data_IF_907184089406
#
_entry.id   IF_907184089406
#
_cell.length_a   1.000
_cell.length_b   1.000
_cell.length_c   1.000
_cell.angle_alpha   90.00
_cell.angle_beta   90.00
_cell.angle_gamma   90.00
#
_symmetry.space_group_name_H-M   'P 1'
#
loop_
_entity.id
_entity.type
_entity.pdbx_description
1 polymer ?
#
# COMPACT_ATOMS: atom_id res chain seq x y z
N UNK A 1 19.24 -10.17 4.25
CA UNK A 1 18.34 -10.42 3.23
C UNK A 1 18.04 -9.38 2.82
N UNK A 2 18.40 -8.81 1.54
CA UNK A 2 18.06 -7.54 0.33
C UNK A 2 16.44 -6.83 0.72
N UNK A 3 15.81 -8.01 0.54
CA UNK A 3 13.87 -7.98 0.88
C UNK A 3 13.46 -6.87 2.10
N UNK A 4 14.39 -7.26 3.22
CA UNK A 4 13.73 -6.60 4.53
C UNK A 4 14.37 -5.04 4.68
N UNK A 5 15.42 -4.73 4.09
CA UNK A 5 15.93 -3.32 4.29
C UNK A 5 14.76 -2.62 3.12
N UNK A 6 14.36 -3.00 2.19
CA UNK A 6 13.25 -2.38 1.31
C UNK A 6 12.22 -2.02 1.33
N UNK A 7 11.54 -3.61 1.94
CA UNK A 7 10.17 -3.57 2.82
C UNK A 7 10.59 -1.99 4.20
N UNK A 8 11.08 -2.23 4.83
CA UNK A 8 11.57 -1.30 5.80
C UNK A 8 11.69 0.06 5.37
N UNK A 9 11.81 0.42 4.28
CA UNK A 9 11.88 2.23 3.49
C UNK A 9 10.62 2.18 3.06
N UNK A 10 9.95 1.23 2.37
CA UNK A 10 8.48 1.32 1.94
C UNK A 10 7.75 1.23 3.11
N UNK A 11 7.94 0.77 4.02
CA UNK A 11 6.96 0.99 5.77
C UNK A 11 7.34 2.40 5.94
N UNK A 12 8.52 3.15 6.54
CA UNK A 12 8.31 4.11 7.07
C UNK A 12 8.10 5.17 5.93
N UNK A 13 8.04 4.65 4.45
CA UNK A 13 7.76 5.84 3.64
C UNK A 13 6.18 6.15 3.63
N UNK A 14 5.37 5.65 4.10
CA UNK A 14 4.05 5.28 4.07
C UNK A 14 3.62 5.37 5.55
N UNK A 15 4.18 5.39 6.33
CA UNK A 15 3.63 4.63 7.87
C UNK A 15 2.84 5.75 8.19
N UNK A 16 2.63 7.25 8.18
CA UNK A 16 1.36 8.11 7.78
C UNK A 16 -0.15 7.59 7.73
N UNK A 17 -0.05 7.17 6.59
CA UNK A 17 -1.40 6.70 6.39
C UNK A 17 -1.92 5.08 6.60
N UNK A 18 -0.31 4.32 6.47
CA UNK A 18 -0.85 3.02 6.77
C UNK A 18 0.24 2.03 7.36
N UNK A 19 -0.63 1.17 7.87
CA UNK A 19 -0.21 -0.23 8.97
C UNK A 19 0.54 -1.14 7.92
N UNK A 20 1.91 -1.23 8.10
CA UNK A 20 2.15 -2.49 6.98
C UNK A 20 2.91 -3.59 7.84
N UNK A 21 2.28 -4.98 7.51
CA UNK A 21 2.76 -5.96 7.90
C UNK A 21 3.90 -6.47 6.68
N UNK A 22 4.39 -7.98 7.26
CA UNK A 22 5.62 -8.20 6.78
C UNK A 22 5.68 -9.94 6.97
N UNK A 23 4.96 -10.99 6.27
CA UNK A 23 4.85 -12.42 7.08
C UNK A 23 5.41 -13.55 5.58
N UNK A 24 6.63 -14.06 5.51
CA UNK A 24 7.33 -14.31 4.56
C UNK A 24 6.65 -15.97 4.79
N UNK A 25 5.85 -16.38 5.51
CA UNK A 25 5.00 -17.38 5.54
C UNK A 25 3.39 -17.70 4.63
N UNK A 26 2.98 -16.29 3.89
CA UNK A 26 2.23 -16.37 3.02
C UNK A 26 2.90 -15.87 1.42
N UNK A 27 1.81 -16.65 0.78
CA UNK A 27 1.98 -15.99 -0.88
C UNK A 27 1.88 -14.69 -1.25
N UNK A 28 1.39 -14.17 -0.21
CA UNK A 28 1.65 -12.75 -0.62
C UNK A 28 2.00 -11.81 1.20
N UNK A 29 3.15 -11.77 1.20
CA UNK A 29 3.71 -11.68 2.13
C UNK A 29 3.64 -9.94 2.56
N UNK A 30 3.53 -9.19 1.64
CA UNK A 30 3.48 -7.56 2.09
C UNK A 30 1.79 -7.27 2.10
N UNK A 31 1.32 -6.68 3.61
CA UNK A 31 -0.04 -6.26 3.36
C UNK A 31 -0.16 -4.60 4.08
N UNK A 32 -0.75 -4.24 3.77
CA UNK A 32 -0.68 -3.02 3.93
C UNK A 32 -2.57 -2.85 4.30
N UNK A 33 -2.87 -2.01 5.69
CA UNK A 33 -4.11 -1.70 5.70
C UNK A 33 -4.18 0.01 6.16
N UNK A 34 -4.84 0.75 5.49
CA UNK A 34 -5.25 2.38 6.08
C UNK A 34 -5.87 2.44 7.19
N UNK A 35 -5.05 3.34 8.12
CA UNK A 35 -5.31 3.57 9.44
C UNK A 35 -6.52 4.35 9.60
N UNK A 36 -7.05 5.09 8.30
CA UNK A 36 -8.26 6.39 8.63
C UNK A 36 -9.45 5.23 7.88
N UNK A 37 -9.11 4.55 6.23
CA UNK A 37 -10.33 3.64 6.08
C UNK A 37 -9.71 1.98 6.35
N UNK A 38 -9.98 1.34 7.57
CA UNK A 38 -10.10 0.49 7.88
C UNK A 38 -10.69 -0.87 6.75
N UNK A 39 -11.12 -0.38 6.14
CA UNK A 39 -11.97 -1.21 4.80
C UNK A 39 -10.89 -1.36 4.24
N UNK A 40 -9.92 -0.52 3.75
CA UNK A 40 -9.12 -0.32 1.93
C UNK A 40 -7.90 -1.05 3.16
N UNK A 41 -7.86 -2.91 2.67
CA UNK A 41 -6.33 -3.42 2.77
C UNK A 41 -5.86 -3.98 1.67
N UNK A 42 -4.97 -3.89 1.18
CA UNK A 42 -3.98 -4.14 0.12
C UNK A 42 -3.06 -5.07 0.81
N UNK A 43 -2.86 -6.45 -0.45
CA UNK A 43 -1.67 -7.28 0.07
C UNK A 43 -1.38 -7.52 -1.40
N UNK A 44 0.14 -7.54 -1.40
CA UNK A 44 0.88 -7.93 -2.84
C UNK A 44 2.11 -9.17 -2.54
N UNK A 45 2.63 -9.74 -3.40
CA UNK A 45 4.03 -10.62 -3.33
C UNK A 45 5.16 -10.09 -4.27
N UNK A 46 5.22 -8.86 -4.46
CA UNK A 46 5.80 -8.33 -5.16
C UNK A 46 5.78 -6.89 -4.88
N UNK A 47 6.87 -5.94 -3.76
CA UNK A 47 7.07 -4.95 -3.08
C UNK A 47 7.28 -3.53 -3.48
N UNK A 48 7.71 -3.70 -5.02
CA UNK A 48 7.78 -2.64 -6.27
C UNK A 48 6.23 -2.33 -6.20
N UNK A 49 5.06 -3.20 -6.92
CA UNK A 49 3.93 -3.30 -7.07
C UNK A 49 2.79 -2.46 -5.54
N UNK A 50 3.54 -3.31 -4.74
CA UNK A 50 3.14 -2.46 -3.37
C UNK A 50 3.64 -1.07 -3.09
N UNK A 51 4.40 -0.82 -3.13
CA UNK A 51 5.08 0.43 -2.69
C UNK A 51 4.01 1.54 -4.00
N UNK A 52 3.84 0.98 -5.27
CA UNK A 52 2.83 1.77 -6.36
C UNK A 52 1.70 1.81 -5.98
N UNK A 53 0.78 0.92 -5.27
CA UNK A 53 -0.55 0.74 -4.76
C UNK A 53 -0.74 1.52 -3.82
N UNK A 54 0.01 1.23 -2.51
CA UNK A 54 0.03 2.27 -1.74
C UNK A 54 0.08 3.97 -1.93
N UNK A 55 1.18 4.09 -2.83
CA UNK A 55 0.97 5.72 -3.24
C UNK A 55 -0.04 5.74 -4.20
N UNK A 56 -0.41 5.13 -4.70
CA UNK A 56 -1.91 5.40 -6.01
C UNK A 56 -3.17 5.59 -4.67
N UNK A 57 -3.24 4.96 -3.65
CA UNK A 57 -4.40 4.66 -3.24
C UNK A 57 -4.56 5.74 -1.83
N UNK A 58 -3.25 6.38 -1.99
CA UNK A 58 -3.04 7.99 -1.14
C UNK A 58 -4.27 9.28 -1.53
N UNK A 59 -4.25 8.91 -3.10
CA UNK A 59 -4.90 10.17 -3.92
C UNK A 59 -6.25 9.57 -4.21
N UNK A 60 -6.84 10.51 -3.23
CA UNK A 60 -8.55 10.25 -3.40
C UNK A 60 -8.61 10.14 -5.23
N UNK A 61 -9.22 9.61 -5.90
CA UNK A 61 -9.13 9.72 -7.36
C UNK A 61 -10.11 10.84 -7.55
N UNK A 62 -9.43 11.88 -8.36
CA UNK A 62 -10.34 13.28 -8.26
C UNK A 62 -11.62 12.64 -9.43
N UNK A 63 -12.37 13.45 -8.59
CA UNK A 63 -13.49 13.00 -8.19
C UNK A 63 -14.07 13.10 -10.06
N UNK A 64 -14.39 12.34 -10.54
CA UNK A 64 -14.51 12.48 -11.99
C UNK A 64 -15.80 12.93 -12.10
N UNK A 65 -15.97 14.73 -11.37
CA UNK A 65 -17.37 15.37 -11.48
C UNK A 65 -17.74 15.92 -13.51
N UNK A 66 -18.75 15.03 -13.56
CA UNK A 66 -19.52 15.11 -15.09
C UNK A 66 -18.79 16.52 -16.07
N UNK A 67 -18.65 15.57 -17.16
CA UNK A 67 -18.63 16.31 -17.80
C UNK A 67 -19.47 16.14 -19.06
N UNK A 68 -20.83 15.92 -19.19
CA UNK A 68 -21.59 16.60 -20.13
C UNK A 68 -21.73 15.67 -21.39
N UNK A 69 -22.95 15.12 -22.29
CA UNK A 69 -23.98 16.30 -22.05
C UNK A 69 -25.20 15.01 -22.62
#
# INVERSE_FOLDING_TARGET
MPDYIDFCRVALRHEADWEITYDKSEDKPFQARHRVHHDLVITCADLTVFDTALANARTPAPALNGTRQ
#
